data_IF_659436943026
#
_entry.id   IF_659436943026
#
_cell.length_a   1.000
_cell.length_b   1.000
_cell.length_c   1.000
_cell.angle_alpha   90.00
_cell.angle_beta   90.00
_cell.angle_gamma   90.00
#
_symmetry.space_group_name_H-M   'P 1'
#
loop_
_entity.id
_entity.type
_entity.pdbx_description
1 polymer ?
#
# COMPACT_ATOMS: atom_id res chain seq x y z
N UNK A 1 9.29 1.21 -15.15
CA UNK A 1 9.95 1.95 -16.38
C UNK A 1 8.30 0.91 -17.32
N UNK A 2 8.40 -0.08 -17.26
CA UNK A 2 7.74 -0.96 -18.26
C UNK A 2 6.03 -0.61 -17.96
N UNK A 3 5.54 -0.13 -16.79
CA UNK A 3 4.16 0.06 -16.67
C UNK A 3 3.77 1.65 -17.76
N UNK A 4 5.06 2.62 -17.58
CA UNK A 4 4.78 3.91 -18.16
C UNK A 4 4.77 3.21 -19.78
N UNK A 5 5.42 2.64 -20.27
CA UNK A 5 5.16 2.29 -21.66
C UNK A 5 4.30 1.65 -21.93
N UNK A 6 4.20 0.38 -21.33
CA UNK A 6 3.41 -0.68 -21.81
C UNK A 6 1.59 -0.49 -21.57
N UNK A 7 1.57 0.10 -20.27
CA UNK A 7 0.13 0.12 -19.80
C UNK A 7 -0.03 1.59 -19.68
N UNK A 8 0.17 2.87 -19.91
CA UNK A 8 0.06 3.52 -19.76
C UNK A 8 0.06 4.68 -21.16
N UNK A 9 1.05 3.53 -22.14
CA UNK A 9 1.19 4.34 -23.46
C UNK A 9 2.42 5.75 -23.94
N UNK A 10 2.70 5.90 -22.28
CA UNK A 10 3.88 6.92 -22.96
C UNK A 10 4.80 6.78 -23.75
N UNK A 11 5.28 7.73 -24.62
CA UNK A 11 6.30 7.24 -25.71
C UNK A 11 7.24 7.13 -24.88
N UNK A 12 8.92 6.72 -25.34
CA UNK A 12 9.86 6.58 -24.33
C UNK A 12 10.63 7.59 -24.35
N UNK A 13 10.90 8.44 -25.06
CA UNK A 13 11.25 9.89 -25.32
C UNK A 13 10.41 10.90 -24.49
N UNK A 14 9.25 10.25 -23.93
CA UNK A 14 8.41 11.56 -22.91
C UNK A 14 8.21 11.25 -21.45
N UNK A 15 8.82 9.61 -21.04
CA UNK A 15 9.13 9.26 -20.33
C UNK A 15 9.62 9.82 -18.97
N UNK A 16 10.68 10.11 -19.03
CA UNK A 16 11.05 10.88 -18.09
C UNK A 16 10.77 12.12 -17.82
N UNK A 17 11.08 13.32 -18.90
CA UNK A 17 9.92 14.70 -18.62
C UNK A 17 8.66 14.91 -17.73
N UNK A 18 8.13 13.13 -18.22
CA UNK A 18 6.34 13.26 -17.27
C UNK A 18 6.77 12.56 -16.09
N UNK A 19 7.78 11.59 -15.81
CA UNK A 19 8.15 11.56 -14.13
C UNK A 19 8.57 12.54 -13.49
N UNK A 20 9.79 13.62 -13.73
CA UNK A 20 9.97 14.57 -13.42
C UNK A 20 8.63 15.44 -13.16
N UNK A 21 8.21 15.42 -13.97
CA UNK A 21 6.67 16.68 -13.76
C UNK A 21 5.87 16.30 -12.70
N UNK A 22 5.45 14.68 -12.45
CA UNK A 22 5.13 14.18 -11.47
C UNK A 22 5.54 14.66 -10.09
N UNK A 23 6.88 14.39 -10.57
CA UNK A 23 7.70 14.03 -8.98
C UNK A 23 7.78 15.60 -8.67
N UNK A 24 7.98 16.79 -9.46
CA UNK A 24 7.85 18.01 -8.90
C UNK A 24 6.33 18.36 -8.37
N UNK A 25 5.09 17.51 -9.08
CA UNK A 25 3.90 18.00 -8.38
C UNK A 25 3.65 17.40 -7.20
N UNK A 26 3.89 16.36 -7.30
CA UNK A 26 3.76 15.42 -5.77
C UNK A 26 4.72 15.97 -4.76
N UNK A 27 5.95 16.34 -5.07
CA UNK A 27 6.81 17.02 -3.59
C UNK A 27 6.13 18.07 -3.26
N UNK A 28 4.99 18.98 -3.89
CA UNK A 28 4.25 20.43 -3.25
C UNK A 28 3.28 19.64 -2.36
N UNK A 29 2.00 18.37 -2.93
CA UNK A 29 1.51 17.71 -2.09
C UNK A 29 2.22 17.21 -0.73
N UNK A 30 3.22 16.47 -0.90
CA UNK A 30 4.23 16.49 0.10
C UNK A 30 5.28 15.65 -0.34
N UNK A 31 6.51 16.16 0.71
CA UNK A 31 7.84 16.37 0.25
C UNK A 31 8.30 14.88 1.21
N UNK A 32 7.61 13.61 0.62
CA UNK A 32 8.40 12.12 1.04
C UNK A 32 9.31 11.92 0.84
N UNK A 33 10.05 11.31 1.42
CA UNK A 33 11.51 11.11 0.80
C UNK A 33 11.29 9.90 -0.16
N UNK A 34 10.65 9.18 -0.18
CA UNK A 34 10.18 8.04 -1.69
C UNK A 34 9.96 8.70 -2.59
N UNK A 35 8.85 9.88 -2.77
CA UNK A 35 8.66 10.26 -3.47
C UNK A 35 10.28 11.52 -4.30
N UNK A 36 11.43 11.78 -3.42
CA UNK A 36 11.74 12.48 -3.79
C UNK A 36 13.52 11.52 -4.57
N UNK A 37 13.38 10.58 -4.10
CA UNK A 37 14.03 9.77 -4.80
C UNK A 37 13.35 8.85 -5.68
N UNK A 38 12.15 9.26 -5.75
CA UNK A 38 11.48 8.16 -7.34
C UNK A 38 11.17 6.47 -6.99
N UNK A 39 10.90 6.26 -5.79
CA UNK A 39 10.55 5.24 -4.97
C UNK A 39 9.54 4.82 -5.76
N UNK A 40 8.42 5.28 -6.10
CA UNK A 40 7.16 5.12 -6.89
C UNK A 40 7.44 4.45 -8.31
N UNK A 41 8.41 4.32 -8.67
CA UNK A 41 9.12 3.64 -9.97
C UNK A 41 9.24 2.06 -9.90
N UNK A 42 9.68 2.13 -8.45
CA UNK A 42 10.04 0.80 -7.78
C UNK A 42 8.97 -0.44 -7.60
N UNK A 43 9.15 -1.41 -8.42
CA UNK A 43 7.87 -2.19 -8.97
C UNK A 43 8.58 -3.64 -7.42
N UNK A 44 9.44 -3.72 -6.39
CA UNK A 44 10.04 -4.39 -6.08
C UNK A 44 9.26 -5.37 -4.90
N UNK A 45 7.99 -5.04 -4.84
CA UNK A 45 7.12 -6.00 -4.54
C UNK A 45 6.74 -7.09 -5.35
N UNK A 46 6.41 -6.97 -6.59
CA UNK A 46 6.65 -7.96 -7.15
C UNK A 46 8.04 -8.96 -7.13
N UNK A 47 9.14 -8.69 -6.61
CA UNK A 47 9.81 -10.14 -6.15
C UNK A 47 9.63 -10.78 -4.95
N UNK A 48 8.59 -10.20 -4.33
CA UNK A 48 8.30 -11.09 -3.03
C UNK A 48 7.35 -12.57 -3.44
N UNK A 49 8.25 -13.42 -2.44
CA UNK A 49 7.58 -15.01 -2.58
C UNK A 49 6.08 -14.41 -2.60
N UNK A 50 5.04 -14.23 -1.64
CA UNK A 50 4.05 -13.96 -1.82
C UNK A 50 3.27 -12.89 -3.02
N UNK A 51 3.91 -12.75 -3.91
CA UNK A 51 3.14 -11.82 -5.20
C UNK A 51 2.55 -12.57 -6.09
N UNK A 52 3.19 -13.82 -5.90
CA UNK A 52 2.67 -14.51 -6.95
C UNK A 52 1.56 -15.07 -6.57
N UNK A 53 1.30 -15.65 -5.50
CA UNK A 53 0.84 -16.64 -4.79
C UNK A 53 -0.92 -15.22 -4.89
N UNK A 54 -0.92 -14.36 -4.12
CA UNK A 54 -1.73 -12.82 -4.20
C UNK A 54 -1.76 -12.93 -5.96
N UNK A 55 -1.66 -13.07 -6.42
CA UNK A 55 -1.81 -12.40 -8.02
C UNK A 55 -3.01 -13.87 -8.68
N UNK A 56 -2.15 -14.91 -8.53
CA UNK A 56 -2.75 -16.51 -8.89
C UNK A 56 -4.28 -16.05 -8.08
N UNK A 57 -4.97 -15.76 -6.85
CA UNK A 57 -5.81 -16.02 -6.02
C UNK A 57 -6.18 -14.94 -6.93
N UNK A 58 -5.73 -13.36 -7.03
CA UNK A 58 -6.70 -12.70 -7.54
C UNK A 58 -7.27 -12.46 -8.81
N UNK A 59 -6.19 -13.63 -9.60
CA UNK A 59 -6.71 -13.72 -11.26
C UNK A 59 -7.97 -15.11 -11.08
N UNK A 60 -8.19 -15.37 -10.11
CA UNK A 60 -9.48 -16.99 -10.15
C UNK A 60 -11.19 -16.34 -10.08
N UNK A 61 -11.22 -16.76 -11.15
CA UNK A 61 -12.65 -16.71 -11.86
C UNK A 61 -13.70 -16.91 -10.62
N UNK A 62 -13.45 -17.87 -9.73
CA UNK A 62 -14.16 -18.56 -8.76
C UNK A 62 -14.38 -18.03 -7.88
N UNK A 63 -13.40 -17.07 -6.65
CA UNK A 63 -13.57 -16.07 -5.80
C UNK A 63 -13.63 -14.90 -6.07
N UNK A 64 -14.75 -14.00 -5.47
CA UNK A 64 -14.30 -12.86 -5.16
C UNK A 64 -13.34 -11.72 -4.51
N UNK A 65 -12.23 -12.28 -4.09
CA UNK A 65 -11.12 -11.60 -3.60
C UNK A 65 -10.83 -10.72 -4.71
N UNK A 66 -10.49 -9.54 -3.22
CA UNK A 66 -10.33 -8.17 -3.31
C UNK A 66 -8.80 -8.15 -2.80
N UNK A 67 -8.33 -6.71 -3.25
CA UNK A 67 -7.24 -6.14 -3.12
C UNK A 67 -7.28 -4.78 -2.83
N UNK A 68 -6.47 -4.64 -0.86
CA UNK A 68 -6.12 -3.04 -1.27
C UNK A 68 -4.94 -2.47 -0.72
N UNK A 69 -4.60 -1.26 -1.81
CA UNK A 69 -3.10 -0.61 -1.48
C UNK A 69 -2.96 0.32 -0.36
N UNK A 70 -2.79 0.27 1.02
CA UNK A 70 -3.08 1.45 2.13
C UNK A 70 -1.60 1.96 2.20
N UNK A 71 -1.77 3.32 1.95
CA UNK A 71 -0.69 4.44 1.14
C UNK A 71 0.44 4.15 -0.08
N UNK A 72 -1.11 4.09 -0.93
CA UNK A 72 -0.84 3.68 -2.20
C UNK A 72 -0.25 4.45 -2.84
N UNK A 73 -0.13 6.09 -2.66
CA UNK A 73 0.58 6.90 -2.98
C UNK A 73 -0.15 7.12 -4.85
N UNK A 74 0.50 7.00 -5.69
CA UNK A 74 -0.17 6.68 -6.92
C UNK A 74 -0.60 5.52 -7.77
N UNK A 75 -0.94 4.39 -6.68
CA UNK A 75 -1.19 3.31 -7.03
C UNK A 75 -0.58 2.79 -7.73
N UNK A 76 0.45 2.07 -7.52
CA UNK A 76 1.44 1.85 -8.89
C UNK A 76 1.31 0.51 -8.48
N UNK A 77 1.35 -0.15 -7.17
CA UNK A 77 0.85 -1.83 -7.37
C UNK A 77 -0.30 -2.03 -7.81
N UNK A 78 -0.90 -1.39 -7.57
CA UNK A 78 -2.74 -1.77 -7.73
C UNK A 78 -2.62 -1.83 -9.17
N UNK A 79 -2.09 -0.63 -10.17
CA UNK A 79 -1.93 -0.80 -11.81
C UNK A 79 -1.16 -1.25 -12.03
N UNK A 80 -0.15 -2.51 -11.42
CA UNK A 80 1.01 -3.14 -11.56
C UNK A 80 -0.24 -4.75 -12.11
N UNK A 81 -0.14 -4.96 -10.81
CA UNK A 81 -1.35 -5.99 -10.39
C UNK A 81 -2.71 -5.93 -12.13
N UNK A 82 -3.48 -4.81 -12.13
CA UNK A 82 -4.08 -4.77 -13.19
C UNK A 82 -3.67 -5.28 -14.56
N UNK A 83 -2.28 -4.78 -14.87
CA UNK A 83 -1.43 -5.44 -15.57
C UNK A 83 -1.35 -6.69 -16.18
N UNK A 84 -0.53 -6.95 -14.51
CA UNK A 84 -0.50 -8.54 -14.91
C UNK A 84 -1.87 -9.43 -15.14
N UNK A 85 -2.79 -8.55 -15.07
CA UNK A 85 -4.19 -9.45 -15.35
C UNK A 85 -5.28 -9.44 -14.88
N UNK A 86 -5.12 -8.99 -13.57
CA UNK A 86 -5.83 -8.72 -11.92
C UNK A 86 -7.39 -7.75 -12.58
N UNK A 87 -8.44 -8.57 -12.66
CA UNK A 87 -9.89 -7.29 -12.87
C UNK A 87 -9.80 -6.21 -12.16
N UNK A 88 -10.19 -5.15 -12.73
CA UNK A 88 -10.01 -3.47 -12.44
C UNK A 88 -10.86 -3.64 -10.55
N UNK A 89 -11.85 -4.14 -10.82
CA UNK A 89 -13.12 -4.46 -9.97
C UNK A 89 -12.96 -4.99 -8.67
N UNK A 90 -11.59 -5.76 -8.22
CA UNK A 90 -11.13 -6.19 -7.24
C UNK A 90 -9.83 -5.67 -6.87
N UNK A 91 -9.56 -4.14 -7.58
CA UNK A 91 -8.17 -3.68 -6.97
C UNK A 91 -8.86 -2.29 -6.74
N UNK A 92 -7.94 -1.93 -5.33
CA UNK A 92 -8.54 -1.01 -4.61
C UNK A 92 -7.18 -0.14 -3.98
N UNK A 93 -6.70 0.94 -4.03
CA UNK A 93 -6.15 2.38 -3.36
C UNK A 93 -6.28 2.90 -2.49
N UNK A 94 -5.65 3.33 -1.88
CA UNK A 94 -5.93 3.97 -0.81
C UNK A 94 -5.09 4.64 -0.36
N UNK A 95 -5.00 6.43 -0.01
CA UNK A 95 -3.65 7.10 0.53
C UNK A 95 -4.32 8.41 1.15
N UNK A 96 -3.69 8.56 2.33
CA UNK A 96 -4.29 10.18 3.24
C UNK A 96 -4.75 11.62 2.55
N UNK A 97 -3.73 11.04 1.58
CA UNK A 97 -3.46 11.88 0.40
C UNK A 97 -3.74 12.77 -0.83
N UNK A 98 -5.49 12.70 -1.22
CA UNK A 98 -5.92 12.70 -2.26
C UNK A 98 -5.42 13.33 -3.63
N UNK A 99 -4.33 14.17 -3.13
CA UNK A 99 -3.61 14.54 -4.40
C UNK A 99 -2.94 13.86 -5.10
N UNK A 100 -2.22 12.39 -4.21
CA UNK A 100 -1.52 12.23 -4.73
C UNK A 100 -2.36 10.32 -5.49
N UNK A 101 -3.78 10.41 -5.30
CA UNK A 101 -4.47 9.55 -6.00
C UNK A 101 -4.47 9.87 -7.68
N UNK A 102 -4.65 11.30 -7.56
CA UNK A 102 -5.43 12.23 -8.72
C UNK A 102 -3.83 12.28 -9.48
N UNK A 103 -2.49 12.63 -8.95
CA UNK A 103 -1.53 12.50 -9.67
C UNK A 103 -0.91 10.89 -9.96
N UNK A 104 -1.93 10.36 -9.52
CA UNK A 104 -1.52 8.39 -9.92
C UNK A 104 -2.76 8.04 -11.24
N UNK A 105 -3.69 8.81 -11.86
CA UNK A 105 -3.70 8.98 -12.72
C UNK A 105 -3.28 9.81 -13.97
N UNK A 106 -2.84 11.06 -13.42
CA UNK A 106 -1.69 11.52 -14.53
C UNK A 106 -0.84 10.88 -15.06
N UNK A 107 -0.10 9.90 -13.84
CA UNK A 107 1.00 9.49 -14.13
C UNK A 107 0.74 8.21 -15.02
N UNK A 108 -0.15 7.84 -15.16
CA UNK A 108 -0.56 6.43 -15.58
C UNK A 108 -1.59 6.75 -16.71
N UNK A 109 -2.17 7.90 -17.40
CA UNK A 109 -3.00 8.14 -18.27
C UNK A 109 -4.38 7.00 -18.38
N UNK A 110 -4.50 6.62 -17.21
CA UNK A 110 -6.17 5.40 -16.87
C UNK A 110 -6.91 5.75 -16.11
N UNK A 111 -7.57 7.35 -16.31
CA UNK A 111 -8.64 7.62 -15.31
C UNK A 111 -9.94 6.83 -15.84
N UNK A 112 -10.04 6.93 -17.13
CA UNK A 112 -11.01 5.83 -17.84
C UNK A 112 -11.22 4.33 -17.35
N UNK A 113 -10.14 3.63 -17.26
CA UNK A 113 -9.71 2.68 -16.94
C UNK A 113 -10.61 1.53 -15.11
N UNK A 114 -10.60 3.02 -14.47
CA UNK A 114 -10.91 2.61 -13.23
C UNK A 114 -12.21 3.32 -12.70
N UNK A 115 -13.06 2.45 -12.02
CA UNK A 115 -14.06 2.98 -11.16
C UNK A 115 -13.84 4.18 -10.47
N UNK A 116 -14.75 5.13 -10.12
CA UNK A 116 -14.34 6.33 -8.72
C UNK A 116 -14.59 5.65 -7.59
N UNK A 117 -14.72 4.33 -7.76
CA UNK A 117 -14.56 3.63 -5.94
C UNK A 117 -13.38 2.98 -5.50
N UNK A 118 -12.40 2.70 -7.00
CA UNK A 118 -11.14 2.39 -6.97
C UNK A 118 -10.19 2.57 -6.44
N UNK A 119 -10.28 4.03 -6.09
CA UNK A 119 -8.86 4.68 -5.16
C UNK A 119 -9.74 5.88 -4.17
N UNK A 120 -9.62 5.79 -3.24
CA UNK A 120 -10.32 6.81 -2.32
C UNK A 120 -9.30 7.12 -1.54
N UNK A 121 -9.77 8.39 -0.54
CA UNK A 121 -8.64 8.96 0.27
C UNK A 121 -9.46 8.27 1.54
N UNK A 122 -7.92 7.49 2.39
CA UNK A 122 -8.52 7.10 3.76
C UNK A 122 -7.72 7.34 5.46
N UNK A 123 -7.73 7.68 5.88
CA UNK A 123 -7.32 7.56 7.76
C UNK A 123 -7.08 6.31 7.78
N UNK A 124 -6.40 5.47 8.08
CA UNK A 124 -6.01 4.19 8.58
C UNK A 124 -6.37 4.00 9.74
N UNK A 125 -6.17 5.08 10.71
CA UNK A 125 -7.07 5.09 11.95
C UNK A 125 -8.41 5.15 12.47
N UNK A 126 -8.88 5.47 11.64
CA UNK A 126 -10.59 5.77 10.98
C UNK A 126 -10.90 5.78 10.12
N UNK A 127 -11.06 3.65 9.46
CA UNK A 127 -11.02 3.98 8.14
C UNK A 127 -12.72 3.62 8.05
N UNK A 128 -12.87 4.18 6.87
CA UNK A 128 -14.09 4.80 6.07
C UNK A 128 -14.36 4.12 4.62
N UNK A 129 -14.46 2.79 4.39
CA UNK A 129 -14.52 2.47 2.56
C UNK A 129 -15.86 2.95 1.89
N UNK A 130 -15.80 2.77 0.45
CA UNK A 130 -17.05 2.98 -0.37
C UNK A 130 -17.95 2.15 0.27
N UNK A 131 -18.68 2.17 0.03
CA UNK A 131 -20.02 0.96 -0.05
C UNK A 131 -19.53 -0.21 1.23
N UNK A 132 -18.87 0.34 2.02
CA UNK A 132 -18.52 -0.86 3.11
C UNK A 132 -17.60 -2.33 2.96
N UNK A 133 -17.27 -2.30 1.47
CA UNK A 133 -16.50 -3.00 0.95
C UNK A 133 -15.17 -3.38 2.27
N UNK A 134 -14.98 -4.89 1.90
CA UNK A 134 -14.15 -5.53 2.68
C UNK A 134 -13.07 -6.70 2.05
N UNK A 135 -12.10 -6.72 2.11
CA UNK A 135 -10.87 -7.31 1.66
C UNK A 135 -10.31 -8.48 1.59
N UNK A 136 -9.92 -9.69 0.89
CA UNK A 136 -8.65 -10.53 1.24
C UNK A 136 -7.54 -10.16 1.69
N UNK A 137 -6.85 -9.60 0.75
CA UNK A 137 -5.73 -8.94 0.68
C UNK A 137 -5.10 -7.49 0.79
N UNK A 138 -4.71 -7.28 1.99
CA UNK A 138 -4.06 -5.77 1.75
C UNK A 138 -2.54 -5.91 1.51
N UNK A 139 -2.08 -5.17 1.04
CA UNK A 139 -1.01 -4.43 0.64
C UNK A 139 -0.48 -3.06 1.37
N UNK A 140 0.34 -3.30 2.00
CA UNK A 140 0.42 -2.48 2.91
C UNK A 140 2.40 -2.10 3.30
N UNK A 141 2.76 -1.22 2.26
CA UNK A 141 4.17 -0.71 2.21
C UNK A 141 4.33 0.59 2.73
N UNK A 142 5.81 0.85 3.85
CA UNK A 142 6.24 1.86 3.96
C UNK A 142 5.19 3.15 4.91
N UNK A 143 4.65 2.32 5.52
CA UNK A 143 3.49 3.04 6.16
C UNK A 143 3.56 2.90 7.34
N UNK A 144 3.87 1.57 8.36
CA UNK A 144 3.93 1.41 9.45
C UNK A 144 5.09 1.84 10.57
N UNK A 145 6.43 2.06 10.01
CA UNK A 145 7.10 2.70 10.16
C UNK A 145 7.46 4.47 10.38
N UNK A 146 6.07 4.94 10.03
CA UNK A 146 6.12 5.89 10.69
C UNK A 146 5.31 6.59 11.35
N UNK A 147 4.88 5.48 12.50
CA UNK A 147 4.27 5.36 13.62
C UNK A 147 4.86 4.80 14.84
N UNK A 148 4.65 5.61 15.75
CA UNK A 148 5.04 5.06 17.03
C UNK A 148 4.39 3.68 17.30
N UNK A 149 4.97 2.49 17.93
CA UNK A 149 4.65 1.23 18.16
C UNK A 149 3.31 1.04 18.61
N UNK A 150 2.64 1.67 19.64
CA UNK A 150 1.23 1.20 19.64
C UNK A 150 0.37 2.14 18.74
N UNK A 151 0.68 3.08 18.00
CA UNK A 151 0.10 3.27 16.99
C UNK A 151 -0.06 2.19 15.70
N UNK A 152 1.02 1.47 15.29
CA UNK A 152 1.44 0.61 14.56
C UNK A 152 0.48 -0.99 14.72
N UNK A 153 0.40 -0.91 16.27
CA UNK A 153 -0.80 -1.63 16.56
C UNK A 153 -2.17 -1.60 16.38
N UNK A 154 -2.62 -0.22 16.67
CA UNK A 154 -3.70 0.29 16.39
C UNK A 154 -4.31 0.28 15.26
N UNK A 155 -3.16 0.79 14.19
CA UNK A 155 -3.52 0.52 12.60
C UNK A 155 -3.69 -0.91 12.16
N UNK A 156 -2.73 -1.58 13.01
CA UNK A 156 -3.00 -2.95 12.65
C UNK A 156 -4.36 -4.07 13.18
N UNK A 157 -5.13 -3.39 14.11
CA UNK A 157 -6.27 -3.86 14.78
C UNK A 157 -7.64 -3.28 13.66
N UNK A 158 -7.07 -1.70 13.15
CA UNK A 158 -8.51 -1.10 12.19
C UNK A 158 -8.50 -1.63 11.03
N UNK A 159 -7.32 -2.31 10.37
CA UNK A 159 -7.32 -2.94 9.49
C UNK A 159 -7.90 -4.12 9.81
N UNK A 160 -7.63 -4.80 10.18
CA UNK A 160 -7.97 -6.56 10.90
C UNK A 160 -9.56 -6.15 11.20
N UNK A 161 -10.21 -5.28 11.85
CA UNK A 161 -11.83 -5.80 12.50
C UNK A 161 -12.48 -4.79 11.27
N UNK A 162 -12.20 -3.79 10.89
CA UNK A 162 -12.82 -2.74 9.42
C UNK A 162 -12.42 -3.07 8.67
N UNK A 163 -11.09 -3.57 7.82
CA UNK A 163 -10.85 -3.94 6.04
C UNK A 163 -11.35 -5.43 5.76
N UNK A 164 -10.67 -5.84 6.88
CA UNK A 164 -10.43 -7.40 6.48
C UNK A 164 -11.96 -8.50 6.24
N UNK A 165 -12.37 -9.05 5.35
CA UNK A 165 -13.06 -10.28 5.66
C UNK A 165 -12.97 -11.11 7.06
N UNK A 166 -14.28 -11.28 7.66
CA UNK A 166 -14.26 -12.31 8.66
C UNK A 166 -14.02 -13.85 8.51
N UNK A 167 -12.90 -14.46 7.39
CA UNK A 167 -12.22 -15.54 6.83
C UNK A 167 -10.90 -16.13 6.86
N UNK A 168 -10.87 -17.41 7.28
CA UNK A 168 -9.23 -17.63 7.20
C UNK A 168 -8.55 -17.43 5.85
N UNK A 169 -7.25 -17.51 5.89
CA UNK A 169 -7.10 -17.44 4.61
C UNK A 169 -6.53 -16.05 4.06
N UNK A 170 -6.95 -15.30 4.67
CA UNK A 170 -6.84 -13.37 5.16
C UNK A 170 -5.02 -13.39 4.54
N UNK A 171 -4.74 -12.34 3.82
CA UNK A 171 -3.60 -12.04 3.87
C UNK A 171 -3.09 -10.64 3.76
N UNK A 172 -2.04 -9.90 4.95
CA UNK A 172 -1.19 -8.61 4.76
C UNK A 172 0.07 -8.86 4.35
N UNK A 173 0.58 -7.95 3.38
CA UNK A 173 1.72 -8.68 2.81
C UNK A 173 2.41 -6.52 2.25
N UNK A 174 3.75 -6.80 2.36
CA UNK A 174 4.59 -5.53 2.11
C UNK A 174 6.01 -5.44 2.61
N UNK A 175 6.16 -3.86 2.72
CA UNK A 175 8.11 -3.64 3.04
C UNK A 175 7.69 -2.87 4.10
N UNK A 176 8.55 -2.49 4.66
CA UNK A 176 8.73 -1.67 6.33
C UNK A 176 10.25 -1.30 6.59
N UNK A 177 10.30 -0.13 6.60
CA UNK A 177 11.80 0.50 7.10
C UNK A 177 11.93 -0.12 8.29
N UNK A 178 13.20 -1.11 8.49
CA UNK A 178 13.70 -1.66 9.71
C UNK A 178 14.88 -1.32 9.98
N UNK A 179 15.19 -2.12 11.27
CA UNK A 179 16.67 -1.39 12.03
C UNK A 179 17.06 -2.77 12.56
N UNK A 180 18.25 -2.92 13.01
CA UNK A 180 19.17 -3.80 13.38
C UNK A 180 18.91 -4.04 14.99
N UNK A 181 18.52 -3.09 15.78
CA UNK A 181 18.09 -2.72 16.95
C UNK A 181 17.07 -1.89 16.80
N UNK A 182 15.78 -2.54 17.30
CA UNK A 182 14.73 -2.03 17.53
C UNK A 182 14.41 -0.70 18.72
N UNK A 183 14.38 0.08 18.26
CA UNK A 183 14.05 1.18 18.71
C UNK A 183 13.20 2.62 18.46
N UNK A 184 12.17 2.95 19.63
CA UNK A 184 11.81 4.66 19.14
C UNK A 184 12.54 5.75 18.34
N UNK A 185 12.48 6.32 17.29
CA UNK A 185 13.19 7.16 16.50
C UNK A 185 12.40 8.65 17.11
N UNK A 186 12.86 9.62 16.68
CA UNK A 186 12.04 11.19 16.42
C UNK A 186 11.44 10.74 15.40
N UNK A 187 10.39 11.16 14.49
CA UNK A 187 9.82 11.44 13.80
C UNK A 187 10.24 12.08 12.47
N UNK A 188 10.40 12.07 11.75
CA UNK A 188 11.23 12.81 10.66
C UNK A 188 9.75 13.89 9.79
N UNK A 189 8.66 12.99 10.01
CA UNK A 189 7.66 14.07 9.19
C UNK A 189 6.81 14.86 10.43
N UNK A 190 6.74 14.83 11.59
CA UNK A 190 5.75 15.34 13.02
C UNK A 190 6.42 15.69 14.12
N UNK A 191 7.21 16.67 14.35
CA UNK A 191 7.94 16.95 15.44
C UNK A 191 7.13 16.57 16.26
N UNK A 192 8.12 16.15 17.55
CA UNK A 192 7.68 16.34 18.67
C UNK A 192 6.80 14.69 18.88
N UNK A 193 6.95 14.31 17.75
CA UNK A 193 5.98 12.25 17.89
C UNK A 193 7.28 11.20 17.79
N UNK A 194 6.98 10.45 17.78
CA UNK A 194 8.04 8.90 17.41
C UNK A 194 7.21 8.45 16.46
N UNK A 195 8.49 7.21 15.59
CA UNK A 195 8.13 6.39 15.10
C UNK A 195 9.14 5.43 15.91
N UNK A 196 8.55 3.98 15.23
CA UNK A 196 9.35 2.76 16.23
C UNK A 196 9.73 2.26 14.94
N UNK A 197 11.19 1.73 15.02
CA UNK A 197 11.42 1.05 13.86
C UNK A 197 12.10 -0.64 14.33
N UNK A 198 11.68 -1.68 13.29
CA UNK A 198 11.90 -3.20 13.94
C UNK A 198 13.02 -4.04 13.28
N UNK A 199 13.63 -4.63 14.01
CA UNK A 199 13.73 -6.10 13.60
C UNK A 199 12.96 -6.73 13.78
N UNK A 200 13.09 -8.38 13.09
CA UNK A 200 12.37 -9.24 12.10
C UNK A 200 11.36 -9.99 13.54
N UNK A 201 12.18 -9.88 14.92
CA UNK A 201 12.09 -9.86 16.22
C UNK A 201 10.85 -9.46 16.73
N UNK A 202 11.09 -8.57 16.68
CA UNK A 202 9.86 -7.06 17.73
C UNK A 202 8.85 -7.33 16.46
N UNK A 203 8.71 -7.07 15.06
CA UNK A 203 8.16 -6.77 14.21
C UNK A 203 6.60 -8.37 14.40
N UNK A 204 7.47 -9.75 14.56
CA UNK A 204 6.78 -10.76 15.15
C UNK A 204 5.70 -10.42 15.99
N UNK A 205 6.37 -9.82 17.65
CA UNK A 205 5.91 -9.77 18.37
C UNK A 205 4.58 -8.73 18.48
N UNK A 206 5.00 -7.60 17.61
CA UNK A 206 3.87 -6.94 17.14
C UNK A 206 2.83 -7.12 16.30
N UNK A 207 2.73 -8.36 15.88
CA UNK A 207 1.57 -8.64 15.18
C UNK A 207 1.04 -9.90 16.17
N UNK A 208 1.56 -10.86 17.52
CA UNK A 208 1.48 -11.75 18.04
C UNK A 208 0.51 -10.62 19.08
N UNK A 209 0.96 -9.51 19.54
CA UNK A 209 -0.18 -8.28 20.54
C UNK A 209 -1.32 -8.40 19.67
N UNK A 210 -1.40 -7.76 18.16
CA UNK A 210 -2.23 -7.48 17.33
C UNK A 210 -3.35 -8.84 17.36
N UNK A 211 -2.84 -10.02 17.45
CA UNK A 211 -3.87 -11.14 17.55
C UNK A 211 -4.63 -11.43 18.70
N UNK A 212 -3.60 -11.17 19.64
CA UNK A 212 -4.20 -11.66 20.81
C UNK A 212 -5.40 -10.28 21.33
N UNK A 213 -5.14 -9.23 20.71
CA UNK A 213 -6.09 -8.12 21.09
C UNK A 213 -7.14 -8.22 20.24
N UNK A 214 -7.10 -8.90 19.03
CA UNK A 214 -8.08 -9.28 17.85
C UNK A 214 -9.21 -10.14 18.30
N UNK A 215 -8.39 -11.28 18.63
CA UNK A 215 -8.55 -12.38 19.03
C UNK A 215 -8.58 -13.85 17.20
N UNK A 216 -7.43 -13.26 16.82
CA UNK A 216 -7.02 -14.06 15.76
C UNK A 216 -5.55 -14.40 15.17
N UNK A 217 -5.36 -14.83 14.95
CA UNK A 217 -4.03 -16.08 14.81
C UNK A 217 -3.17 -15.63 13.42
N UNK A 218 -1.93 -15.18 13.57
CA UNK A 218 -1.38 -14.51 12.18
C UNK A 218 -0.33 -15.38 11.96
N UNK A 219 -0.02 -15.86 10.85
CA UNK A 219 1.17 -16.59 10.62
C UNK A 219 1.77 -15.34 10.16
N UNK A 220 3.46 -15.12 10.88
CA UNK A 220 4.14 -13.81 10.24
C UNK A 220 5.42 -14.22 9.72
N UNK A 221 5.74 -13.77 8.47
CA UNK A 221 6.97 -14.27 7.65
C UNK A 221 7.50 -12.65 7.82
N UNK A 222 9.00 -12.53 8.14
CA UNK A 222 9.93 -11.25 7.83
C UNK A 222 11.20 -11.78 7.27
#
# INVERSE_FOLDING_TARGET
RQLLLDYSHIPLEDVDNHVYTIREKAWQISAYPCIGGFSFLSLTFTTHRQYKAVLERLKSPSDDEKLIDLGCCFGQAVRKLAFDGVPHERLYGSDVRPGLLELGFELFNDRDKWSPASFFPMDIFHPVVPGNLKFHVVLISMVFHLFSLERQIQAAIEIITRLLVDKPGVMIFGSQGGTINPRSVPSRRNIGRESYLHDANSFKAMWEEVGQRTGTKWEVYV
#
